data_IF_691695607610
#
_entry.id   IF_691695607610
#
_cell.length_a   1.000
_cell.length_b   1.000
_cell.length_c   1.000
_cell.angle_alpha   90.00
_cell.angle_beta   90.00
_cell.angle_gamma   90.00
#
_symmetry.space_group_name_H-M   'P 1'
#
loop_
_entity.id
_entity.type
_entity.pdbx_description
1 polymer ?
#
# COMPACT_ATOMS: atom_id res chain seq x y z
N UNK A 1 -9.84 16.54 49.15
CA UNK A 1 -10.65 15.22 49.81
C UNK A 1 -11.33 14.40 49.06
N UNK A 2 -10.98 13.32 49.25
CA UNK A 2 -12.02 11.35 49.37
C UNK A 2 -12.08 11.65 47.73
N UNK A 3 -11.23 10.65 47.15
CA UNK A 3 -11.18 9.50 47.70
C UNK A 3 -11.87 8.60 46.51
N UNK A 4 -11.83 7.75 45.50
CA UNK A 4 -11.87 6.73 45.09
C UNK A 4 -10.96 5.67 44.41
N UNK A 5 -10.19 4.54 45.52
CA UNK A 5 -9.86 3.73 44.80
C UNK A 5 -10.78 2.66 44.40
N UNK A 6 -10.10 2.13 42.87
CA UNK A 6 -10.58 1.18 42.49
C UNK A 6 -9.14 -0.03 42.39
N UNK A 7 -9.30 -0.90 42.84
CA UNK A 7 -8.18 -2.06 42.98
C UNK A 7 -9.36 -3.06 42.51
N UNK A 8 -7.94 -3.99 41.27
CA UNK A 8 -8.43 -4.86 41.00
C UNK A 8 -7.08 -5.95 40.50
N UNK A 9 -6.47 -6.78 41.49
CA UNK A 9 -5.81 -7.79 41.56
C UNK A 9 -6.40 -9.10 40.76
N UNK A 10 -5.48 -9.70 39.99
CA UNK A 10 -5.49 -11.10 39.75
C UNK A 10 -4.47 -11.71 39.07
N UNK A 11 -3.36 -12.40 38.48
CA UNK A 11 -2.36 -13.61 39.41
C UNK A 11 -1.68 -13.81 38.44
N UNK A 12 -0.36 -13.79 38.94
CA UNK A 12 1.31 -15.18 37.92
C UNK A 12 0.49 -16.45 38.40
N UNK A 13 0.65 -16.98 36.69
CA UNK A 13 0.85 -18.27 36.68
C UNK A 13 2.40 -18.50 35.99
N UNK A 14 3.01 -19.43 37.53
CA UNK A 14 4.42 -19.72 37.38
C UNK A 14 3.91 -21.61 36.63
N UNK A 15 5.22 -22.06 35.50
CA UNK A 15 5.77 -23.81 35.68
C UNK A 15 5.83 -23.69 34.46
N UNK A 16 7.04 -25.08 33.98
CA UNK A 16 7.96 -25.35 34.90
C UNK A 16 8.56 -25.89 33.67
N UNK A 17 9.82 -26.13 33.85
CA UNK A 17 10.85 -27.07 33.04
C UNK A 17 10.19 -28.63 32.45
N UNK A 18 10.39 -28.85 31.54
CA UNK A 18 11.01 -30.38 31.16
C UNK A 18 11.66 -30.35 30.32
N UNK A 19 13.07 -30.66 29.89
CA UNK A 19 13.90 -31.57 29.17
C UNK A 19 13.82 -33.06 28.87
N UNK A 20 13.88 -33.81 27.82
CA UNK A 20 14.30 -34.87 27.69
C UNK A 20 14.99 -35.11 26.35
N UNK A 21 16.13 -36.01 26.51
CA UNK A 21 16.73 -36.54 25.46
C UNK A 21 16.41 -37.62 24.50
N UNK A 22 16.03 -37.79 23.20
CA UNK A 22 16.53 -38.96 22.52
C UNK A 22 17.30 -39.47 20.96
N UNK A 23 18.09 -40.45 21.17
CA UNK A 23 19.23 -40.62 20.33
C UNK A 23 18.04 -41.48 19.38
N UNK A 24 19.09 -42.10 18.11
CA UNK A 24 18.80 -43.09 17.14
C UNK A 24 17.47 -43.09 16.58
N UNK A 25 17.95 -43.33 14.55
CA UNK A 25 18.01 -44.22 13.77
C UNK A 25 18.57 -44.05 12.51
N UNK A 26 19.65 -44.50 12.27
CA UNK A 26 20.16 -44.88 11.01
C UNK A 26 19.07 -45.74 10.05
N UNK A 27 18.55 -45.53 9.00
CA UNK A 27 18.74 -47.06 7.47
C UNK A 27 18.23 -46.67 6.69
N UNK A 28 18.71 -46.89 5.60
CA UNK A 28 18.57 -47.63 3.97
C UNK A 28 18.31 -46.21 2.76
N UNK A 29 19.40 -46.74 2.21
CA UNK A 29 19.47 -46.86 1.09
C UNK A 29 18.58 -46.71 0.37
N UNK A 30 18.40 -45.87 -1.27
CA UNK A 30 17.55 -45.91 -2.17
C UNK A 30 18.45 -44.98 -3.67
N UNK A 31 19.47 -45.63 -3.70
CA UNK A 31 20.25 -44.61 -5.44
C UNK A 31 19.06 -44.74 -6.27
N UNK A 32 18.21 -43.87 -6.09
CA UNK A 32 17.41 -43.82 -7.95
C UNK A 32 18.28 -43.32 -8.68
N UNK A 33 18.57 -43.37 -9.78
CA UNK A 33 19.03 -42.62 -10.59
C UNK A 33 18.06 -41.53 -10.78
N UNK A 34 18.63 -39.85 -10.37
CA UNK A 34 17.88 -38.85 -10.50
C UNK A 34 18.11 -38.70 -12.45
N UNK A 35 17.10 -38.64 -13.04
CA UNK A 35 17.36 -37.97 -14.27
C UNK A 35 17.60 -36.88 -14.53
N UNK A 36 18.64 -36.19 -14.60
CA UNK A 36 18.86 -34.90 -14.82
C UNK A 36 18.07 -34.47 -15.77
N UNK A 37 17.07 -33.67 -15.34
CA UNK A 37 16.01 -33.21 -16.36
C UNK A 37 16.50 -31.89 -16.42
N UNK A 38 17.49 -31.20 -16.64
CA UNK A 38 17.87 -30.07 -17.23
C UNK A 38 16.64 -29.48 -17.70
N UNK A 39 16.12 -28.28 -16.26
CA UNK A 39 15.17 -27.52 -16.51
C UNK A 39 15.55 -26.84 -17.13
N UNK A 40 15.87 -26.36 -18.68
CA UNK A 40 16.09 -25.31 -19.06
C UNK A 40 15.33 -23.93 -18.98
N UNK A 41 16.73 -22.60 -18.33
CA UNK A 41 15.56 -21.74 -17.63
C UNK A 41 14.52 -21.14 -18.42
N UNK A 42 13.34 -20.67 -18.15
CA UNK A 42 12.33 -19.90 -18.54
C UNK A 42 13.01 -18.48 -19.06
N UNK A 43 12.54 -17.96 -19.88
CA UNK A 43 13.25 -17.06 -20.56
C UNK A 43 12.86 -15.71 -18.97
N UNK A 44 13.39 -15.24 -19.06
CA UNK A 44 13.36 -14.06 -18.14
C UNK A 44 11.89 -13.09 -19.01
N UNK A 45 11.00 -13.22 -17.85
CA UNK A 45 9.76 -12.06 -18.27
C UNK A 45 10.09 -10.47 -18.62
N UNK A 46 10.08 -9.66 -20.18
CA UNK A 46 10.36 -8.61 -19.96
C UNK A 46 10.04 -7.41 -19.17
N UNK A 47 10.43 -6.44 -18.68
CA UNK A 47 10.00 -5.55 -17.66
C UNK A 47 8.97 -4.87 -18.50
N UNK A 48 7.90 -4.68 -17.52
CA UNK A 48 6.67 -4.62 -17.89
C UNK A 48 6.26 -2.58 -17.81
N UNK A 49 6.40 -2.38 -18.94
CA UNK A 49 6.59 -0.72 -19.62
C UNK A 49 5.38 -0.10 -18.55
N UNK A 50 5.59 0.91 -17.91
CA UNK A 50 4.56 1.50 -17.02
C UNK A 50 4.16 2.95 -17.39
N UNK A 51 3.25 3.51 -17.64
CA UNK A 51 2.59 4.96 -18.16
C UNK A 51 3.42 5.74 -17.16
N UNK A 52 3.77 7.11 -17.89
CA UNK A 52 4.58 8.07 -17.15
C UNK A 52 3.95 8.71 -15.80
N UNK A 53 4.59 9.25 -15.44
CA UNK A 53 4.11 9.92 -14.38
C UNK A 53 3.19 10.98 -14.66
N UNK A 54 1.93 10.84 -13.84
CA UNK A 54 0.65 12.19 -14.36
C UNK A 54 1.48 13.56 -14.30
N UNK A 55 1.37 14.72 -15.28
CA UNK A 55 1.92 15.87 -14.67
C UNK A 55 0.00 16.69 -14.47
N UNK A 56 0.17 17.59 -13.29
CA UNK A 56 -1.02 18.45 -13.50
C UNK A 56 -0.96 19.69 -14.69
N UNK A 57 -1.47 19.48 -15.34
CA UNK A 57 -1.74 20.06 -16.50
C UNK A 57 -3.23 21.12 -16.64
N UNK A 58 -4.31 20.93 -15.76
CA UNK A 58 -5.58 21.86 -16.22
C UNK A 58 -5.89 22.11 -14.52
N UNK A 59 -5.98 23.37 -14.11
CA UNK A 59 -6.97 23.32 -13.11
C UNK A 59 -8.29 23.00 -13.12
N UNK A 60 -8.74 22.71 -11.87
CA UNK A 60 -10.15 21.89 -12.13
C UNK A 60 -10.05 21.53 -10.33
N UNK A 61 -11.22 21.10 -10.08
CA UNK A 61 -11.96 20.31 -8.58
C UNK A 61 -11.45 18.79 -9.22
N UNK A 62 -10.79 17.51 -8.38
CA UNK A 62 -11.34 16.59 -8.24
C UNK A 62 -12.24 15.84 -9.05
N UNK A 63 -12.96 14.83 -10.29
CA UNK A 63 -13.84 14.03 -10.25
C UNK A 63 -14.50 13.10 -8.86
N UNK A 64 -13.24 12.93 -8.11
CA UNK A 64 -14.00 11.61 -7.40
C UNK A 64 -13.27 11.51 -6.20
N UNK A 65 -12.86 13.10 -5.68
CA UNK A 65 -12.60 13.49 -4.09
C UNK A 65 -12.78 14.59 -3.43
N UNK A 66 -13.52 15.28 -2.71
CA UNK A 66 -14.20 16.35 -2.59
C UNK A 66 -12.52 17.24 -1.54
N UNK A 67 -12.71 18.37 -2.05
CA UNK A 67 -11.41 18.95 -1.37
C UNK A 67 -11.47 19.05 0.28
N UNK A 68 -12.65 19.48 1.23
CA UNK A 68 -13.52 19.17 1.90
C UNK A 68 -12.59 18.20 2.75
N UNK A 69 -12.77 16.84 2.10
CA UNK A 69 -12.52 15.65 2.85
C UNK A 69 -10.98 15.86 2.64
N UNK A 70 -10.34 15.88 1.47
CA UNK A 70 -8.76 15.62 1.27
C UNK A 70 -8.42 16.99 2.28
N UNK A 71 -8.89 17.89 2.37
CA UNK A 71 -8.47 19.04 3.47
C UNK A 71 -8.49 18.03 5.18
N UNK A 72 -9.35 16.99 5.63
CA UNK A 72 -9.23 16.59 6.96
C UNK A 72 -8.90 15.63 6.95
N UNK A 73 -8.99 14.75 5.54
CA UNK A 73 -7.82 13.21 5.67
C UNK A 73 -6.66 13.38 5.60
N UNK A 74 -6.36 14.65 5.13
CA UNK A 74 -4.49 15.00 5.07
C UNK A 74 -4.50 15.90 6.26
N UNK A 75 -4.74 16.73 6.92
CA UNK A 75 -5.31 17.68 8.03
C UNK A 75 -4.27 18.95 7.62
N UNK A 76 -4.32 19.53 6.43
CA UNK A 76 -4.33 20.59 5.82
C UNK A 76 -5.40 21.58 4.37
N UNK A 77 -5.46 22.24 5.35
CA UNK A 77 -6.28 23.25 3.86
C UNK A 77 -6.31 22.95 2.47
N UNK A 78 -6.69 22.88 1.65
CA UNK A 78 -6.39 22.87 0.36
C UNK A 78 -6.74 24.42 -0.28
N UNK A 79 -5.45 25.08 -1.07
CA UNK A 79 -6.05 26.17 -1.58
C UNK A 79 -6.25 25.94 -3.12
N UNK A 80 -5.40 24.93 -3.56
CA UNK A 80 -5.84 24.58 -5.18
C UNK A 80 -5.68 23.69 -5.61
N UNK A 81 -6.55 22.89 -6.05
CA UNK A 81 -6.79 21.60 -6.89
C UNK A 81 -6.22 21.92 -8.48
N UNK A 82 -5.42 20.62 -8.82
CA UNK A 82 -5.43 20.25 -10.36
C UNK A 82 -5.60 19.16 -10.79
N UNK A 83 -5.18 19.17 -11.82
CA UNK A 83 -5.73 17.35 -12.93
C UNK A 83 -4.93 16.86 -13.74
N UNK A 84 -4.93 16.02 -13.75
CA UNK A 84 -3.87 15.22 -14.98
C UNK A 84 -5.04 15.43 -16.45
N UNK A 85 -4.24 14.71 -17.44
CA UNK A 85 -4.99 14.34 -18.92
C UNK A 85 -5.27 13.13 -19.15
N UNK A 86 -4.96 12.23 -18.04
CA UNK A 86 -5.13 11.07 -17.84
C UNK A 86 -6.87 10.40 -17.99
N UNK A 87 -6.68 9.09 -18.70
CA UNK A 87 -8.15 8.83 -18.76
C UNK A 87 -8.49 7.81 -18.37
N UNK A 88 -9.64 6.69 -18.20
CA UNK A 88 -10.68 7.49 -17.79
C UNK A 88 -10.56 8.18 -16.30
N UNK A 89 -9.89 7.64 -15.25
CA UNK A 89 -10.01 9.03 -14.05
C UNK A 89 -8.17 9.55 -14.11
N UNK A 90 -8.51 10.91 -14.41
CA UNK A 90 -7.87 11.51 -14.12
C UNK A 90 -6.96 11.96 -12.74
N UNK A 91 -5.62 12.02 -12.43
CA UNK A 91 -4.37 11.54 -11.57
C UNK A 91 -5.22 13.36 -11.01
N UNK A 92 -5.67 13.22 -9.30
CA UNK A 92 -5.99 14.52 -8.96
C UNK A 92 -4.36 15.17 -8.14
N UNK A 93 -4.28 16.50 -8.17
CA UNK A 93 -3.39 17.12 -7.18
C UNK A 93 -3.61 18.67 -6.40
N UNK A 94 -3.75 17.38 -5.28
CA UNK A 94 -3.82 18.74 -4.09
C UNK A 94 -2.52 19.63 -3.49
N UNK A 95 -2.97 20.92 -3.39
CA UNK A 95 -2.21 22.24 -3.36
C UNK A 95 -2.56 22.69 -1.59
N UNK A 96 -1.37 23.20 -0.97
CA UNK A 96 -2.04 23.75 0.08
C UNK A 96 -2.02 25.49 -0.66
N UNK A 97 -2.80 26.14 0.48
CA UNK A 97 -2.52 27.65 0.06
C UNK A 97 -1.51 28.55 0.15
N UNK A 98 -0.35 28.21 0.65
CA UNK A 98 1.54 28.49 0.00
C UNK A 98 1.80 27.83 -1.43
N UNK A 99 0.96 26.99 -1.90
CA UNK A 99 1.50 26.57 -3.05
C UNK A 99 2.05 24.97 -2.95
N UNK A 100 2.46 24.35 -1.78
CA UNK A 100 3.06 23.36 -1.89
C UNK A 100 2.25 22.29 -1.95
N UNK A 101 2.59 21.59 -3.15
CA UNK A 101 2.24 19.83 -2.95
C UNK A 101 1.52 19.63 -1.65
N UNK A 102 0.40 18.72 -1.44
CA UNK A 102 0.09 18.30 0.23
C UNK A 102 -0.13 16.37 -0.42
N UNK A 103 -1.26 16.28 -1.59
CA UNK A 103 -1.74 15.24 -1.77
C UNK A 103 -1.00 15.11 -3.39
N UNK A 104 -1.36 13.34 -3.68
CA UNK A 104 -1.34 13.26 -5.37
C UNK A 104 -2.50 11.92 -4.97
N UNK A 105 -3.32 11.38 -6.01
CA UNK A 105 -4.55 10.74 -6.22
C UNK A 105 -4.24 10.08 -7.44
N UNK A 106 -3.55 8.85 -7.70
CA UNK A 106 -3.72 8.58 -9.15
C UNK A 106 -4.12 7.45 -9.09
N UNK A 107 -5.25 7.01 -10.58
CA UNK A 107 -6.08 6.04 -10.46
C UNK A 107 -5.52 5.24 -11.76
N UNK A 108 -5.62 3.75 -12.20
CA UNK A 108 -5.23 3.24 -12.90
C UNK A 108 -6.12 2.13 -12.95
N UNK A 109 -6.62 2.00 -14.59
CA UNK A 109 -7.46 0.65 -14.78
C UNK A 109 -7.13 0.50 -16.25
N UNK A 110 -6.71 -0.58 -15.91
CA UNK A 110 -6.28 -1.34 -17.41
C UNK A 110 -5.40 -2.71 -17.79
N UNK A 111 -4.22 -2.62 -17.67
CA UNK A 111 -3.91 -4.49 -17.62
C UNK A 111 -3.11 -4.68 -16.00
N UNK A 112 -3.40 -6.12 -15.69
CA UNK A 112 -3.43 -6.43 -14.40
C UNK A 112 -1.32 -5.64 -14.06
N UNK A 113 -0.78 -6.35 -14.97
CA UNK A 113 0.86 -6.72 -14.53
C UNK A 113 0.88 -4.84 -14.65
N UNK A 114 0.89 -4.16 -15.18
CA UNK A 114 0.82 -2.38 -14.97
C UNK A 114 0.52 -2.14 -13.58
N UNK A 115 -0.70 -2.42 -12.96
CA UNK A 115 -1.58 -1.70 -12.25
C UNK A 115 -0.38 -2.47 -10.76
N UNK A 116 -0.34 -3.80 -10.89
CA UNK A 116 0.82 -4.26 -9.87
C UNK A 116 2.00 -3.32 -9.79
N UNK A 117 2.37 -3.66 -11.28
CA UNK A 117 3.84 -2.63 -11.12
C UNK A 117 3.90 -1.19 -10.63
N UNK A 118 2.49 -0.77 -10.95
CA UNK A 118 2.24 1.15 -10.71
C UNK A 118 2.66 0.75 -8.81
N UNK A 119 2.13 -0.32 -8.77
CA UNK A 119 2.09 -0.47 -7.14
C UNK A 119 3.26 -0.58 -6.47
N UNK A 120 4.25 -1.40 -6.98
CA UNK A 120 5.69 -2.08 -6.56
C UNK A 120 6.39 -1.01 -7.07
N UNK A 121 6.71 -0.14 -7.68
CA UNK A 121 6.96 1.50 -8.45
C UNK A 121 6.83 2.16 -6.73
N UNK A 122 5.39 2.40 -6.34
CA UNK A 122 5.22 3.39 -5.32
C UNK A 122 5.55 3.13 -3.97
N UNK A 123 5.34 1.46 -3.76
CA UNK A 123 5.44 1.50 -2.64
C UNK A 123 6.26 -0.24 -2.64
N UNK A 124 7.32 -0.43 -2.78
CA UNK A 124 8.62 -1.19 -3.19
C UNK A 124 8.30 -2.43 -1.99
N UNK A 125 8.01 -4.00 -2.52
CA UNK A 125 7.82 -5.22 -1.44
C UNK A 125 9.01 -5.21 -0.75
N UNK A 126 10.31 -4.75 -0.98
CA UNK A 126 11.39 -4.87 0.32
C UNK A 126 11.47 -3.80 1.58
N UNK A 127 10.78 -3.29 0.97
CA UNK A 127 10.94 -1.91 2.22
C UNK A 127 9.56 -1.60 2.60
N UNK A 128 8.68 -1.18 1.98
CA UNK A 128 7.33 -0.92 2.29
C UNK A 128 6.46 -2.02 3.43
N UNK A 129 6.07 -1.19 4.27
CA UNK A 129 4.61 -2.30 5.11
C UNK A 129 3.29 -3.17 3.89
N UNK A 130 3.30 -4.28 4.20
CA UNK A 130 2.30 -5.03 3.60
C UNK A 130 0.93 -4.23 3.47
N UNK A 131 0.46 -3.70 2.43
CA UNK A 131 -1.41 -3.22 3.27
C UNK A 131 -2.29 -3.90 2.20
N UNK A 132 -3.53 -3.67 3.10
CA UNK A 132 -4.27 -4.30 2.19
C UNK A 132 -5.65 -3.88 2.62
N UNK A 133 -7.08 -3.05 1.66
CA UNK A 133 -8.31 -3.22 2.04
C UNK A 133 -9.39 -4.26 1.52
N UNK A 134 -10.83 -4.25 2.33
CA UNK A 134 -12.01 -5.12 1.53
C UNK A 134 -11.94 -4.71 0.07
N UNK A 135 -12.64 -6.07 -0.24
CA UNK A 135 -12.51 -6.23 -1.89
C UNK A 135 -11.38 -6.47 -2.22
N UNK A 136 -10.73 -7.49 -1.41
CA UNK A 136 -9.07 -8.23 -2.11
C UNK A 136 -8.14 -6.88 -2.87
N UNK A 137 -7.96 -5.64 -2.26
CA UNK A 137 -6.96 -5.21 -2.94
C UNK A 137 -5.81 -4.81 -1.55
N UNK A 138 -4.70 -5.22 -2.41
CA UNK A 138 -3.36 -5.39 -1.71
C UNK A 138 -2.56 -4.76 -2.33
N UNK A 139 -1.38 -4.42 -1.44
CA UNK A 139 -0.13 -3.86 -2.00
C UNK A 139 1.18 -3.00 -0.90
N UNK A 140 1.39 -1.69 -0.65
CA UNK A 140 2.25 -1.65 -0.21
C UNK A 140 2.03 -0.01 0.71
N UNK A 141 2.77 0.33 1.80
CA UNK A 141 2.39 1.26 2.40
C UNK A 141 3.79 1.73 3.05
N UNK A 142 4.25 3.32 3.07
CA UNK A 142 5.61 3.15 3.82
C UNK A 142 5.45 5.05 3.60
N UNK A 143 6.48 5.24 5.41
CA UNK A 143 6.69 6.87 5.20
C UNK A 143 7.67 6.88 3.95
N UNK A 144 8.01 7.85 3.39
CA UNK A 144 8.98 8.31 2.56
C UNK A 144 9.62 9.33 2.94
N UNK A 145 10.89 10.01 2.58
CA UNK A 145 11.30 11.54 2.91
C UNK A 145 10.36 12.67 2.91
N UNK A 146 9.56 12.56 1.47
CA UNK A 146 8.60 14.07 1.62
C UNK A 146 7.43 13.86 2.40
N UNK A 147 6.81 12.21 2.96
CA UNK A 147 5.71 12.02 3.27
C UNK A 147 5.59 10.47 3.79
N UNK A 148 4.46 10.29 3.53
CA UNK A 148 4.15 8.73 3.03
C UNK A 148 3.39 8.43 1.77
N UNK A 149 3.34 6.90 1.45
CA UNK A 149 2.87 6.81 0.23
C UNK A 149 1.79 5.45 0.88
N UNK A 150 0.42 5.13 0.13
CA UNK A 150 -0.31 4.26 0.66
C UNK A 150 -0.81 3.41 -1.36
N UNK A 151 -0.48 2.54 -1.92
CA UNK A 151 -0.54 1.94 -3.07
C UNK A 151 -0.84 0.26 -2.79
N UNK A 152 -2.52 0.32 -3.47
CA UNK A 152 -3.43 -1.11 -4.00
C UNK A 152 -3.23 -1.15 -5.12
N UNK A 153 -3.41 -2.22 -5.15
CA UNK A 153 -4.14 -2.87 -6.71
C UNK A 153 -4.85 -3.75 -6.62
N UNK A 154 -5.83 -4.03 -7.48
CA UNK A 154 -7.02 -5.71 -7.85
C UNK A 154 -7.15 -5.74 -8.70
N UNK A 155 -6.67 -6.69 -9.67
CA UNK A 155 -6.66 -7.03 -10.54
C UNK A 155 -6.39 -6.16 -11.83
N UNK A 156 -6.54 -5.02 -12.77
CA UNK A 156 -6.46 -4.52 -13.83
C UNK A 156 -6.14 -2.75 -13.08
N UNK A 157 -6.85 -2.73 -11.93
CA UNK A 157 -7.16 -1.72 -11.39
C UNK A 157 -5.75 -1.21 -9.85
N UNK A 158 -5.71 0.07 -10.25
CA UNK A 158 -3.98 0.54 -8.99
C UNK A 158 -4.72 1.92 -8.56
N UNK A 159 -4.59 2.02 -7.09
CA UNK A 159 -4.69 3.59 -6.61
C UNK A 159 -3.47 3.67 -5.76
N UNK A 160 -2.63 4.63 -6.49
CA UNK A 160 -1.53 5.14 -5.20
C UNK A 160 -2.08 6.61 -5.06
N UNK A 161 -1.84 6.95 -3.56
CA UNK A 161 -1.76 8.11 -3.04
C UNK A 161 -0.62 8.77 -2.51
N UNK A 162 -0.05 9.60 -2.36
CA UNK A 162 0.94 10.15 -1.87
C UNK A 162 0.65 11.66 -1.06
N UNK A 163 0.94 11.93 0.09
CA UNK A 163 0.93 12.78 0.78
C UNK A 163 2.08 13.18 1.46
N UNK A 164 2.27 14.71 1.79
CA UNK A 164 3.37 15.51 2.30
C UNK A 164 3.73 14.92 3.78
N UNK A 165 2.29 14.22 4.51
CA UNK A 165 2.12 13.32 5.84
C UNK A 165 2.93 12.56 5.80
N UNK A 166 3.95 12.24 7.32
CA UNK A 166 4.73 10.75 7.33
C UNK A 166 3.69 9.77 8.01
N UNK A 167 2.78 10.17 8.20
CA UNK A 167 1.72 8.73 8.44
C UNK A 167 0.40 8.58 7.25
N UNK A 168 1.24 7.15 6.93
CA UNK A 168 0.62 6.19 6.05
C UNK A 168 -1.15 6.34 5.96
N UNK A 169 -2.10 6.26 7.40
CA UNK A 169 -3.21 6.04 7.46
C UNK A 169 -3.82 7.39 6.85
N UNK A 170 -2.99 8.40 6.47
CA UNK A 170 -3.64 9.57 5.79
C UNK A 170 -3.99 9.45 4.37
N UNK A 171 -2.97 8.75 3.64
CA UNK A 171 -3.07 8.04 2.49
C UNK A 171 -4.00 7.13 2.40
N UNK A 172 -3.99 6.19 2.83
CA UNK A 172 -5.09 4.83 3.33
C UNK A 172 -6.31 5.46 3.36
N UNK A 173 -7.04 6.59 3.96
CA UNK A 173 -8.06 7.00 4.45
C UNK A 173 -8.51 7.89 2.94
N UNK A 174 -7.47 8.28 2.56
CA UNK A 174 -8.20 9.28 0.77
C UNK A 174 -8.40 7.61 -0.32
N UNK A 175 -7.15 6.59 -0.11
CA UNK A 175 -7.37 5.21 -0.94
C UNK A 175 -8.55 4.66 -0.78
N UNK A 176 -9.49 4.83 0.44
CA UNK A 176 -10.80 4.15 0.70
C UNK A 176 -11.93 5.18 0.17
N UNK A 177 -11.69 6.10 0.16
CA UNK A 177 -12.62 7.18 -0.23
C UNK A 177 -12.48 7.16 -2.19
N UNK A 178 -10.98 6.62 -2.71
CA UNK A 178 -11.06 6.87 -4.18
C UNK A 178 -11.98 5.66 -4.88
N UNK A 179 -11.71 4.76 -3.81
CA UNK A 179 -12.29 3.01 -4.33
C UNK A 179 -13.79 3.38 -4.16
N UNK A 180 -14.17 4.09 -3.00
CA UNK A 180 -15.67 4.21 -2.24
C UNK A 180 -16.47 4.86 -3.58
N UNK A 181 -15.97 6.18 -3.91
CA UNK A 181 -16.21 7.17 -5.09
C UNK A 181 -16.09 6.46 -6.52
N UNK A 182 -15.33 5.64 -6.67
CA UNK A 182 -15.59 5.32 -8.18
C UNK A 182 -16.17 3.61 -8.05
N UNK A 183 -16.55 2.83 -7.49
CA UNK A 183 -17.51 1.78 -7.29
C UNK A 183 -16.26 0.93 -7.92
N UNK A 184 -14.77 1.05 -7.36
CA UNK A 184 -13.91 -0.39 -7.85
C UNK A 184 -13.92 -1.40 -6.93
#
# INVERSE_FOLDING_TARGET
MLISRVTRRVVPVAGSLLALLATAACNLTGSHPAGESSAQPAPAAAPVALPPQPQPTANGPCPYLQTEFVAEANGQHVGKVRVSADQPHPACFFYRPDGGLQLTARVYVGDPKVAKGLVDQAAPVGTSNPASLDGGWQGGSQPTDSGAVYAVAKGGEAIVVTTNQKQTIKARRVTEQVISALAL
#
